data_IF_052956297892
#
_entry.id   IF_052956297892
#
_cell.length_a   1.000
_cell.length_b   1.000
_cell.length_c   1.000
_cell.angle_alpha   90.00
_cell.angle_beta   90.00
_cell.angle_gamma   90.00
#
_symmetry.space_group_name_H-M   'P 1'
#
loop_
_entity.id
_entity.type
_entity.pdbx_description
1 polymer ?
#
# COMPACT_ATOMS: atom_id res chain seq x y z
N UNK A 1 -12.31 37.88 -54.29
CA UNK A 1 -11.10 37.21 -53.84
C UNK A 1 -10.87 37.03 -52.96
N UNK A 2 -10.27 38.65 -52.44
CA UNK A 2 -10.12 38.98 -50.65
C UNK A 2 -11.27 38.22 -50.04
N UNK A 3 -12.54 38.57 -49.90
CA UNK A 3 -13.33 38.48 -49.28
C UNK A 3 -12.94 36.60 -48.66
N UNK A 4 -13.49 36.06 -49.75
CA UNK A 4 -13.91 34.41 -49.29
C UNK A 4 -12.27 34.20 -49.14
N UNK A 5 -11.14 34.68 -49.11
CA UNK A 5 -9.73 33.99 -48.53
C UNK A 5 -10.25 34.24 -47.37
N UNK A 6 -10.30 35.85 -46.60
CA UNK A 6 -10.85 36.37 -44.94
C UNK A 6 -11.76 35.28 -44.30
N UNK A 7 -12.67 34.89 -44.80
CA UNK A 7 -13.69 34.17 -44.47
C UNK A 7 -13.24 32.56 -44.25
N UNK A 8 -12.54 32.03 -44.99
CA UNK A 8 -11.53 30.95 -45.09
C UNK A 8 -10.72 30.85 -44.10
N UNK A 9 -9.80 31.79 -43.92
CA UNK A 9 -9.15 32.30 -42.38
C UNK A 9 -9.44 32.41 -41.23
N UNK A 10 -10.65 33.31 -41.00
CA UNK A 10 -11.34 33.27 -39.97
C UNK A 10 -11.74 31.69 -39.13
N UNK A 11 -12.36 30.93 -40.29
CA UNK A 11 -12.99 29.48 -39.72
C UNK A 11 -12.17 28.93 -39.62
N UNK A 12 -11.15 28.85 -40.12
CA UNK A 12 -10.36 27.90 -39.99
C UNK A 12 -9.14 28.41 -38.68
N UNK A 13 -8.95 29.43 -38.46
CA UNK A 13 -8.73 29.91 -36.89
C UNK A 13 -10.09 29.76 -35.32
N UNK A 14 -11.13 29.82 -35.72
CA UNK A 14 -12.30 29.81 -35.22
C UNK A 14 -12.70 27.95 -34.74
N UNK A 15 -11.93 27.26 -35.89
CA UNK A 15 -12.07 25.44 -35.51
C UNK A 15 -10.62 25.26 -34.96
N UNK A 16 -10.08 25.74 -35.08
CA UNK A 16 -7.85 25.74 -34.37
C UNK A 16 -8.11 26.01 -33.17
N UNK A 17 -9.06 26.98 -32.67
CA UNK A 17 -9.45 27.38 -31.36
C UNK A 17 -10.54 26.54 -30.81
N UNK A 18 -11.10 26.36 -31.62
CA UNK A 18 -12.59 25.10 -30.68
C UNK A 18 -12.01 23.84 -30.52
N UNK A 19 -10.38 23.67 -31.38
CA UNK A 19 -9.82 22.30 -31.10
C UNK A 19 -8.75 22.43 -29.62
N UNK A 20 -8.37 23.48 -29.60
CA UNK A 20 -7.58 23.91 -28.68
C UNK A 20 -8.57 23.94 -27.23
N UNK A 21 -9.35 24.21 -27.10
CA UNK A 21 -10.09 24.45 -25.90
C UNK A 21 -11.00 23.11 -25.62
N UNK A 22 -11.37 22.18 -26.53
CA UNK A 22 -11.48 21.01 -26.05
C UNK A 22 -10.10 19.91 -25.43
N UNK A 23 -9.42 20.26 -26.29
CA UNK A 23 -7.70 19.45 -26.00
C UNK A 23 -7.71 20.23 -24.26
N UNK A 24 -7.31 21.26 -24.05
CA UNK A 24 -7.66 21.94 -22.78
C UNK A 24 -8.74 21.26 -21.38
N UNK A 25 -9.70 21.35 -22.23
CA UNK A 25 -10.59 20.57 -21.46
C UNK A 25 -10.42 19.31 -20.56
N UNK A 26 -10.23 18.68 -21.88
CA UNK A 26 -10.20 17.38 -21.77
C UNK A 26 -8.92 16.64 -20.84
N UNK A 27 -7.75 17.61 -21.06
CA UNK A 27 -6.55 17.99 -19.96
C UNK A 27 -7.05 17.83 -18.76
N UNK A 28 -7.83 18.72 -18.24
CA UNK A 28 -7.93 19.45 -17.04
C UNK A 28 -9.33 17.96 -16.52
N UNK A 29 -10.12 17.62 -17.44
CA UNK A 29 -10.54 16.26 -16.65
C UNK A 29 -9.68 15.29 -16.41
N UNK A 30 -8.61 14.56 -17.25
CA UNK A 30 -7.95 13.75 -16.66
C UNK A 30 -7.28 14.01 -15.44
N UNK A 31 -6.89 15.11 -15.20
CA UNK A 31 -6.20 15.56 -13.89
C UNK A 31 -6.85 15.34 -12.90
N UNK A 32 -8.51 15.87 -12.55
CA UNK A 32 -9.17 15.47 -12.09
C UNK A 32 -10.02 14.41 -11.62
N UNK A 33 -10.15 13.67 -13.11
CA UNK A 33 -9.93 12.31 -12.44
C UNK A 33 -9.20 11.43 -11.95
N UNK A 34 -7.91 11.48 -12.31
CA UNK A 34 -6.79 11.17 -11.62
C UNK A 34 -6.71 11.70 -9.91
N UNK A 35 -6.96 12.90 -9.31
CA UNK A 35 -7.04 12.95 -8.20
C UNK A 35 -8.46 12.51 -7.61
N UNK A 36 -9.23 12.83 -7.94
CA UNK A 36 -10.41 12.13 -7.51
C UNK A 36 -10.37 10.51 -6.99
N UNK A 37 -10.02 9.54 -8.12
CA UNK A 37 -9.35 8.25 -7.48
C UNK A 37 -8.35 8.19 -6.89
N UNK A 38 -7.36 8.71 -6.67
CA UNK A 38 -6.60 9.14 -5.04
C UNK A 38 -7.18 9.31 -4.27
N UNK A 39 -8.20 10.09 -4.27
CA UNK A 39 -8.92 10.67 -2.77
C UNK A 39 -9.79 9.70 -2.51
N UNK A 40 -10.78 8.98 -3.25
CA UNK A 40 -10.96 7.69 -3.33
C UNK A 40 -10.67 6.72 -2.66
N UNK A 41 -9.45 6.26 -3.09
CA UNK A 41 -8.49 5.07 -2.59
C UNK A 41 -8.19 5.68 -1.37
N UNK A 42 -7.88 6.92 -0.87
CA UNK A 42 -7.23 7.49 0.21
C UNK A 42 -9.01 7.04 1.91
N UNK A 43 -9.46 7.50 0.84
CA UNK A 43 -10.73 7.22 1.77
C UNK A 43 -11.46 6.15 2.12
N UNK A 44 -11.11 4.91 1.36
CA UNK A 44 -11.59 3.87 1.08
C UNK A 44 -10.77 3.31 2.66
N UNK A 45 -8.97 3.00 1.77
CA UNK A 45 -7.79 2.60 3.46
C UNK A 45 -8.06 3.24 4.53
N UNK A 46 -8.57 4.92 4.77
CA UNK A 46 -9.70 5.02 6.32
C UNK A 46 -10.44 4.40 6.49
N UNK A 47 -11.42 3.95 5.86
CA UNK A 47 -12.39 3.70 6.25
C UNK A 47 -12.26 1.80 6.23
N UNK A 48 -11.05 1.31 5.43
CA UNK A 48 -10.89 -0.11 5.93
C UNK A 48 -9.88 -0.33 7.41
N UNK A 49 -8.99 0.56 7.42
CA UNK A 49 -8.36 0.93 9.13
C UNK A 49 -9.21 1.48 9.90
N UNK A 50 -10.08 2.07 9.80
CA UNK A 50 -11.24 2.44 11.28
C UNK A 50 -11.80 1.09 11.69
N UNK A 51 -12.43 0.78 10.59
CA UNK A 51 -13.31 -0.69 10.69
C UNK A 51 -12.36 -1.79 11.65
N UNK A 52 -10.99 -1.63 10.96
CA UNK A 52 -10.25 -2.69 11.68
C UNK A 52 -9.23 -2.64 12.23
N UNK A 53 -9.77 -2.35 13.61
CA UNK A 53 -9.11 -1.38 14.70
C UNK A 53 -8.42 -2.70 15.45
N UNK A 54 -9.62 -3.90 15.46
CA UNK A 54 -8.62 -5.16 16.28
C UNK A 54 -7.00 -6.12 16.13
N UNK A 55 -6.35 -5.69 14.62
CA UNK A 55 -5.61 -6.21 14.61
C UNK A 55 -4.32 -5.51 15.18
N UNK A 56 -4.28 -4.10 15.25
CA UNK A 56 -3.55 -3.26 15.62
C UNK A 56 -3.06 -3.65 16.96
N UNK A 57 -4.11 -3.99 18.27
CA UNK A 57 -4.34 -4.54 19.34
C UNK A 57 -3.84 -5.88 19.42
N UNK A 58 -4.21 -6.67 18.38
CA UNK A 58 -3.70 -8.73 18.51
C UNK A 58 -2.35 -8.40 18.20
N UNK A 59 -2.01 -7.75 17.31
CA UNK A 59 -0.29 -7.51 17.06
C UNK A 59 0.99 -7.06 18.19
N UNK A 60 -0.17 -6.29 18.80
CA UNK A 60 0.46 -5.54 19.96
C UNK A 60 0.60 -6.72 21.00
N UNK A 61 -0.31 -7.32 21.47
CA UNK A 61 -0.85 -8.31 22.11
C UNK A 61 0.49 -9.80 22.08
N UNK A 62 0.68 -9.85 20.74
CA UNK A 62 1.38 -11.45 20.33
C UNK A 62 2.95 -10.78 20.38
N UNK A 63 2.98 -9.33 20.14
CA UNK A 63 4.21 -8.57 20.12
C UNK A 63 5.21 -8.69 21.71
N UNK A 64 4.21 -8.65 22.73
CA UNK A 64 4.51 -8.24 24.37
C UNK A 64 5.05 -10.07 24.78
N UNK A 65 3.80 -10.58 24.34
CA UNK A 65 3.72 -12.18 24.08
C UNK A 65 5.46 -12.89 23.97
N UNK A 66 5.64 -12.21 22.61
CA UNK A 66 7.28 -13.17 22.02
C UNK A 66 8.04 -12.46 22.00
N UNK A 67 8.25 -11.35 23.00
CA UNK A 67 9.55 -10.12 23.73
C UNK A 67 10.02 -10.70 23.96
N UNK A 68 11.69 -10.81 23.40
CA UNK A 68 12.76 -11.48 23.81
C UNK A 68 12.93 -12.97 24.08
N UNK A 69 12.22 -13.70 23.09
CA UNK A 69 11.80 -15.39 23.05
C UNK A 69 12.65 -15.12 21.71
N UNK A 70 13.30 -16.21 21.74
CA UNK A 70 13.60 -17.59 20.58
C UNK A 70 11.87 -18.02 19.63
N UNK A 71 11.23 -17.17 18.36
CA UNK A 71 10.11 -17.65 18.37
C UNK A 71 9.68 -18.89 17.56
N UNK A 72 11.17 -19.66 16.72
CA UNK A 72 10.92 -20.56 16.17
C UNK A 72 10.49 -21.94 17.11
N UNK A 73 11.13 -22.10 17.92
CA UNK A 73 10.94 -23.31 18.52
C UNK A 73 9.60 -22.85 19.84
N UNK A 74 8.94 -22.04 19.93
CA UNK A 74 7.70 -21.45 20.47
C UNK A 74 6.45 -21.76 19.42
N UNK A 75 6.59 -21.40 17.88
CA UNK A 75 5.89 -21.49 16.89
C UNK A 75 5.53 -22.86 17.12
N UNK A 76 6.17 -24.30 16.81
CA UNK A 76 6.20 -25.45 16.55
C UNK A 76 5.59 -26.29 18.22
N UNK A 77 5.36 -25.69 19.03
CA UNK A 77 5.31 -26.24 20.50
C UNK A 77 3.86 -25.79 21.23
N UNK A 78 3.28 -24.32 20.98
CA UNK A 78 2.19 -23.46 21.46
C UNK A 78 1.42 -23.99 20.15
N UNK A 79 -0.08 -23.85 20.55
CA UNK A 79 -0.89 -24.15 19.43
C UNK A 79 -1.86 -22.66 19.19
N UNK A 80 -2.03 -22.18 20.54
CA UNK A 80 -2.58 -20.59 20.36
C UNK A 80 -1.61 -19.50 19.77
N UNK A 81 -0.62 -19.70 20.72
CA UNK A 81 0.03 -18.86 20.02
C UNK A 81 0.54 -18.55 18.36
N UNK A 82 0.42 -20.06 18.23
CA UNK A 82 0.89 -20.31 16.33
C UNK A 82 -0.16 -20.06 15.62
N UNK A 83 -1.01 -20.28 16.35
CA UNK A 83 -2.36 -19.92 15.48
C UNK A 83 -2.65 -18.09 15.55
N UNK A 84 -2.63 -17.55 16.36
CA UNK A 84 -2.55 -16.06 16.27
C UNK A 84 -0.75 -15.32 15.43
N UNK A 85 0.06 -16.10 15.82
CA UNK A 85 0.82 -15.48 15.14
C UNK A 85 0.72 -15.35 13.25
N UNK A 86 0.28 -16.85 12.64
CA UNK A 86 -0.09 -17.03 11.59
C UNK A 86 -0.99 -15.92 11.03
N UNK A 87 -2.00 -15.88 11.81
CA UNK A 87 -3.44 -14.63 11.51
C UNK A 87 -3.03 -13.27 11.50
N UNK A 88 -1.92 -12.89 12.20
CA UNK A 88 -1.28 -11.91 12.31
C UNK A 88 0.01 -11.82 11.15
N UNK A 89 0.62 -12.96 10.82
CA UNK A 89 1.37 -12.44 9.23
C UNK A 89 0.48 -12.70 8.33
N UNK A 90 -0.79 -13.36 8.09
CA UNK A 90 -1.54 -13.69 7.26
C UNK A 90 -2.69 -12.01 7.02
N UNK A 91 -2.56 -11.65 7.75
CA UNK A 91 -3.45 -10.18 8.38
C UNK A 91 -2.13 -9.10 7.66
N UNK A 92 -0.82 -8.78 8.00
CA UNK A 92 0.00 -8.47 7.07
C UNK A 92 0.27 -8.47 5.86
N UNK A 93 0.28 -9.28 5.44
CA UNK A 93 0.34 -10.31 3.93
C UNK A 93 -0.85 -9.35 3.18
N UNK A 94 -1.80 -9.68 3.76
CA UNK A 94 -2.92 -9.28 3.12
C UNK A 94 -2.96 -7.55 2.92
N UNK A 95 -2.51 -6.77 3.58
CA UNK A 95 -2.43 -5.86 3.43
C UNK A 95 -1.01 -5.15 2.75
N UNK A 96 -0.41 -5.67 2.84
CA UNK A 96 0.79 -5.47 2.16
C UNK A 96 0.62 -6.22 0.41
N UNK A 97 -0.50 -7.23 -0.10
CA UNK A 97 -0.63 -7.29 -1.16
C UNK A 97 -1.65 -6.34 -1.58
N UNK A 98 -2.27 -5.78 -0.61
CA UNK A 98 -3.51 -4.60 -0.51
C UNK A 98 -2.72 -3.75 -1.81
N UNK A 99 -1.78 -3.37 -0.89
CA UNK A 99 -0.78 -1.70 -1.38
C UNK A 99 -0.21 -2.42 -2.90
N UNK A 100 0.08 -3.46 -2.85
CA UNK A 100 1.16 -3.63 -4.19
C UNK A 100 0.36 -3.55 -5.19
N UNK A 101 -1.20 -4.22 -5.00
CA UNK A 101 -2.12 -3.91 -6.37
C UNK A 101 -3.15 -2.84 -6.22
N UNK A 102 -2.37 -1.75 -5.64
CA UNK A 102 -2.82 -0.57 -5.52
C UNK A 102 -4.60 -0.11 -5.03
N UNK A 103 -5.00 -1.51 -4.12
CA UNK A 103 -6.09 -1.18 -3.73
C UNK A 103 -6.24 -0.60 -2.49
N UNK A 104 -5.00 -0.30 -1.84
CA UNK A 104 -4.70 0.79 -0.65
C UNK A 104 -3.77 1.49 -0.71
N UNK A 105 -3.77 2.70 -0.23
CA UNK A 105 -2.99 3.83 -0.47
C UNK A 105 -1.78 3.49 0.53
N UNK A 106 -0.52 3.17 0.16
CA UNK A 106 0.65 3.20 0.90
C UNK A 106 0.71 4.08 1.93
N UNK A 107 0.86 5.61 1.70
CA UNK A 107 1.04 6.67 2.41
C UNK A 107 0.25 6.22 3.73
N UNK A 108 -1.06 6.34 3.61
CA UNK A 108 -2.15 6.31 3.98
C UNK A 108 -1.68 4.94 5.75
N UNK A 109 -1.64 3.62 4.78
CA UNK A 109 -1.18 2.67 5.86
C UNK A 109 0.02 2.54 6.34
N UNK A 110 1.20 3.34 5.98
CA UNK A 110 2.46 3.77 6.41
C UNK A 110 2.27 4.48 7.55
N UNK A 111 1.60 5.37 7.58
CA UNK A 111 1.11 6.42 8.43
C UNK A 111 0.80 5.81 9.75
N UNK A 112 -0.30 4.79 9.70
CA UNK A 112 -1.12 3.95 10.83
C UNK A 112 -0.37 3.02 10.86
N UNK A 113 0.43 1.86 10.24
CA UNK A 113 0.84 0.78 10.70
C UNK A 113 2.61 0.91 10.50
N UNK A 114 3.35 1.60 9.88
CA UNK A 114 4.69 0.72 9.16
C UNK A 114 5.37 0.78 10.74
N UNK A 115 5.63 1.53 11.97
CA UNK A 115 5.75 1.00 13.31
C UNK A 115 5.86 -0.20 13.82
N UNK A 116 4.43 -0.70 13.77
CA UNK A 116 3.82 -1.82 13.94
C UNK A 116 4.31 -3.02 13.11
N UNK A 117 4.64 -2.96 11.71
CA UNK A 117 5.07 -3.90 10.57
C UNK A 117 6.25 -4.10 10.57
N UNK A 118 7.10 -3.00 11.15
CA UNK A 118 8.22 -3.25 11.23
C UNK A 118 9.02 -3.95 12.51
N UNK A 119 8.57 -3.27 13.58
CA UNK A 119 8.63 -4.11 14.93
C UNK A 119 8.29 -5.54 14.83
N UNK A 120 6.84 -5.85 14.42
CA UNK A 120 6.53 -7.39 13.83
C UNK A 120 7.52 -8.00 13.01
N UNK A 121 7.80 -7.74 11.86
CA UNK A 121 8.70 -8.06 11.11
C UNK A 121 10.23 -8.44 11.99
N UNK A 122 10.78 -7.52 12.36
CA UNK A 122 12.37 -7.62 13.40
C UNK A 122 12.17 -8.99 14.50
N UNK A 123 11.31 -9.31 14.78
CA UNK A 123 10.75 -10.38 15.44
C UNK A 123 10.55 -11.57 15.22
N UNK A 124 9.74 -11.71 13.78
CA UNK A 124 9.17 -12.89 13.38
C UNK A 124 9.74 -13.45 11.80
N UNK A 125 11.18 -12.88 11.66
CA UNK A 125 12.22 -12.40 10.32
C UNK A 125 12.66 -13.84 10.26
N UNK A 126 13.35 -14.62 11.09
CA UNK A 126 13.72 -15.83 11.13
C UNK A 126 12.54 -17.00 11.41
N UNK A 127 11.62 -16.75 11.86
CA UNK A 127 10.25 -17.87 11.58
C UNK A 127 9.77 -17.90 10.23
N UNK A 128 9.86 -16.26 9.15
CA UNK A 128 8.95 -16.60 7.82
C UNK A 128 10.57 -17.09 6.96
N UNK A 129 11.56 -17.15 7.30
CA UNK A 129 12.73 -18.06 6.84
C UNK A 129 12.55 -19.15 6.51
N UNK A 130 12.26 -19.42 7.85
CA UNK A 130 11.97 -21.06 8.35
C UNK A 130 10.96 -22.04 7.57
N UNK A 131 9.72 -20.80 7.62
CA UNK A 131 8.52 -21.00 6.59
C UNK A 131 8.72 -21.37 5.21
N UNK A 132 9.53 -20.32 4.51
CA UNK A 132 9.51 -20.92 3.34
C UNK A 132 10.67 -21.71 2.87
N UNK A 133 11.50 -21.91 3.83
CA UNK A 133 12.13 -23.22 3.68
C UNK A 133 11.54 -24.71 3.46
N UNK A 134 10.84 -24.67 5.30
CA UNK A 134 10.13 -26.04 5.27
C UNK A 134 8.62 -26.51 3.92
N UNK A 135 8.52 -24.98 3.79
CA UNK A 135 7.04 -25.45 2.64
C UNK A 135 7.71 -25.04 1.39
N UNK A 136 8.93 -25.33 0.54
CA UNK A 136 9.99 -25.23 -0.21
C UNK A 136 8.82 -23.90 -1.17
N UNK A 137 8.50 -22.67 -0.37
CA UNK A 137 8.02 -21.76 -0.91
C UNK A 137 8.63 -20.51 -0.66
N UNK A 138 9.63 -19.79 -1.77
CA UNK A 138 9.57 -18.35 -1.62
C UNK A 138 9.14 -17.11 -1.08
N UNK A 139 7.96 -17.42 -1.73
CA UNK A 139 6.60 -16.25 -1.95
C UNK A 139 6.25 -16.26 -0.33
N UNK A 140 6.25 -17.30 0.42
CA UNK A 140 5.68 -17.03 1.58
C UNK A 140 5.84 -15.58 2.69
N UNK A 141 5.02 -15.13 3.16
CA UNK A 141 4.96 -13.56 3.42
C UNK A 141 5.69 -12.93 2.79
N UNK A 142 6.39 -13.06 1.24
CA UNK A 142 6.76 -12.18 0.45
C UNK A 142 6.30 -10.23 0.20
N UNK A 143 5.26 -10.06 -0.08
CA UNK A 143 4.86 -9.02 0.41
C UNK A 143 4.98 -8.35 1.30
N UNK A 144 4.61 -8.83 2.63
CA UNK A 144 4.38 -8.13 3.93
C UNK A 144 6.51 -8.13 4.06
N UNK A 145 7.40 -8.84 3.23
CA UNK A 145 8.64 -8.92 3.59
C UNK A 145 9.57 -7.51 2.72
N UNK A 146 8.90 -7.19 1.68
CA UNK A 146 9.29 -6.49 0.40
C UNK A 146 9.03 -5.01 1.13
N UNK A 147 7.56 -4.76 1.60
CA UNK A 147 6.92 -3.64 2.21
C UNK A 147 7.63 -3.17 3.36
N UNK A 148 8.09 -3.89 4.08
CA UNK A 148 8.91 -3.68 5.09
C UNK A 148 10.09 -3.00 5.32
N UNK A 149 10.82 -4.07 4.63
CA UNK A 149 12.17 -3.45 3.91
C UNK A 149 12.21 -1.99 3.16
N UNK A 150 11.17 -1.91 2.38
CA UNK A 150 10.75 -0.80 1.49
C UNK A 150 11.05 0.47 2.69
N UNK A 151 10.21 0.29 3.67
CA UNK A 151 9.86 1.32 4.81
C UNK A 151 11.28 1.59 5.62
N UNK A 152 11.41 0.58 5.87
CA UNK A 152 12.84 0.60 7.07
C UNK A 152 14.31 1.36 6.26
N UNK A 153 14.75 1.11 4.87
CA UNK A 153 14.77 2.31 3.61
C UNK A 153 14.53 3.56 3.52
N UNK A 154 13.43 3.76 3.39
CA UNK A 154 13.04 5.05 3.24
C UNK A 154 13.17 5.71 4.68
N UNK A 155 13.03 4.95 5.98
CA UNK A 155 13.45 5.77 6.94
C UNK A 155 14.38 5.97 7.61
N UNK A 156 15.67 4.98 6.78
CA UNK A 156 17.32 5.70 6.71
C UNK A 156 17.67 6.64 6.33
N UNK A 157 16.77 7.18 5.37
CA UNK A 157 17.11 7.73 4.66
C UNK A 157 16.32 9.62 4.22
N UNK A 158 15.74 9.48 5.44
CA UNK A 158 15.09 10.40 6.15
C UNK A 158 13.39 10.48 5.83
N UNK A 159 12.30 9.77 5.98
CA UNK A 159 10.71 9.31 6.01
C UNK A 159 10.89 9.10 7.20
N UNK A 160 10.37 9.84 8.08
CA UNK A 160 9.76 9.18 9.71
C UNK A 160 9.35 7.71 9.69
N UNK A 161 9.17 6.70 10.66
CA UNK A 161 8.59 5.74 10.91
C UNK A 161 7.54 6.44 12.00
#
# INVERSE_FOLDING_TARGET
MIAFDLLSLTSTVMIAMSLLIIAVALLQALILFKRQQRLQLRAHTHQVIKEDLIWPRRILSILREIKGRDISPIFMQDSELRQDLREALDYCENISLGIRHGVYDEETIRDSYAKLFVVLYAQVERLIHELRYESNDPETYGAFTAIVKKWQYDSKYGRKL
#
